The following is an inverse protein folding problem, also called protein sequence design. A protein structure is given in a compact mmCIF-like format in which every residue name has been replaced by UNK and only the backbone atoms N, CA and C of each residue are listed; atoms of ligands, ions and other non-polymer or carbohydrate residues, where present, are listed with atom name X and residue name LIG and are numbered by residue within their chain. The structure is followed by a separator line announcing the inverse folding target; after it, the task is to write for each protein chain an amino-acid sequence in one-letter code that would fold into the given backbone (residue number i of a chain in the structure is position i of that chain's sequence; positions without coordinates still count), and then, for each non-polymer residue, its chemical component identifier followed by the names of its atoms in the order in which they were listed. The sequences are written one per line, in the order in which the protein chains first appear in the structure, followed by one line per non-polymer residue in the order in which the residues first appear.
data_IF_874658676198
#
_entry.id   IF_874658676198
#
_cell.length_a   1.000
_cell.length_b   1.000
_cell.length_c   1.000
_cell.angle_alpha   90.00
_cell.angle_beta   90.00
_cell.angle_gamma   90.00
#
_symmetry.space_group_name_H-M   'P 1'
#
loop_
_entity.id
_entity.type
_entity.pdbx_description
1 polymer ?
#
# COMPACT_ATOMS: atom_id res chain seq x y z
N UNK A 1 33.21 17.67 9.55
CA UNK A 1 32.77 16.90 8.93
C UNK A 1 33.07 17.75 7.51
N UNK A 2 33.66 17.23 6.16
CA UNK A 2 34.17 17.88 5.47
C UNK A 2 32.89 17.40 4.02
N UNK A 3 33.28 18.08 3.18
CA UNK A 3 32.29 17.51 2.03
C UNK A 3 33.35 16.51 1.26
N UNK A 4 33.11 15.36 0.73
CA UNK A 4 33.71 14.65 0.27
C UNK A 4 34.46 15.01 -0.89
N UNK A 5 33.30 15.46 -1.79
CA UNK A 5 34.38 16.47 -3.00
C UNK A 5 34.84 17.67 -2.74
N UNK A 6 35.12 18.35 -1.94
CA UNK A 6 35.54 19.59 -1.56
C UNK A 6 35.83 19.77 0.51
N UNK A 7 37.14 19.48 0.17
CA UNK A 7 37.97 18.97 1.70
C UNK A 7 37.77 20.50 2.36
N UNK A 8 37.94 21.66 1.69
CA UNK A 8 38.09 22.63 2.47
C UNK A 8 36.46 23.65 2.66
N UNK A 9 35.23 22.42 2.48
CA UNK A 9 34.15 23.24 2.41
C UNK A 9 33.57 22.12 3.89
N UNK A 10 32.45 22.83 4.63
CA UNK A 10 31.85 22.17 5.48
C UNK A 10 30.77 21.54 4.85
N UNK A 11 30.64 20.01 5.34
CA UNK A 11 29.42 19.37 4.95
C UNK A 11 27.71 19.79 5.71
N UNK A 12 26.81 20.12 4.63
CA UNK A 12 25.56 20.60 5.63
C UNK A 12 24.64 19.64 5.10
N UNK A 13 25.21 17.90 5.15
CA UNK A 13 23.80 17.43 5.39
C UNK A 13 24.92 15.90 4.39
N UNK A 14 23.89 15.01 4.06
CA UNK A 14 24.38 13.78 3.46
C UNK A 14 23.19 13.66 2.34
N UNK A 15 23.96 12.95 1.57
CA UNK A 15 23.50 12.66 0.06
C UNK A 15 22.36 10.82 0.84
N UNK A 16 21.52 11.06 0.44
CA UNK A 16 20.33 9.89 0.64
C UNK A 16 20.65 8.66 -0.12
N UNK A 17 21.47 8.82 -1.23
CA UNK A 17 21.67 7.27 -2.33
C UNK A 17 23.05 6.93 -1.61
N UNK A 18 24.17 7.66 -2.10
CA UNK A 18 25.64 7.28 -1.66
C UNK A 18 25.93 7.07 -0.15
N UNK A 19 24.94 7.81 0.77
CA UNK A 19 25.51 8.01 2.33
C UNK A 19 27.08 9.35 2.68
N UNK A 20 27.67 9.69 1.68
CA UNK A 20 28.51 10.78 1.80
C UNK A 20 27.78 12.31 1.72
N UNK A 21 29.06 12.68 2.92
CA UNK A 21 28.74 14.27 3.49
C UNK A 21 29.19 15.20 2.16
N UNK A 22 28.13 16.27 1.88
CA UNK A 22 28.04 16.90 0.88
C UNK A 22 27.78 18.40 1.65
N UNK A 23 28.51 19.17 0.49
CA UNK A 23 27.70 21.19 1.01
C UNK A 23 26.81 21.55 0.49
N UNK A 24 26.81 22.58 0.19
CA UNK A 24 25.38 23.16 0.03
C UNK A 24 25.91 23.58 -1.80
N UNK A 25 27.25 23.71 -1.95
CA UNK A 25 26.99 23.58 -3.39
C UNK A 25 26.93 22.19 -4.60
N UNK A 26 27.32 21.35 -3.87
CA UNK A 26 27.56 19.81 -4.09
C UNK A 26 25.49 19.26 -4.14
N UNK A 27 25.00 19.67 -3.08
CA UNK A 27 23.46 19.71 -2.85
C UNK A 27 22.42 19.94 -3.68
N UNK A 28 21.95 18.65 -4.53
CA UNK A 28 20.66 18.60 -5.67
C UNK A 28 19.69 18.46 -4.94
N UNK A 29 18.52 19.24 -4.87
CA UNK A 29 17.22 19.10 -4.01
C UNK A 29 16.62 18.05 -5.05
N UNK A 30 15.89 17.26 -4.52
CA UNK A 30 14.96 16.36 -5.21
C UNK A 30 13.49 16.36 -4.57
N UNK A 31 13.02 18.00 -3.65
CA UNK A 31 12.19 18.13 -2.81
C UNK A 31 11.87 17.05 -1.26
N UNK A 32 12.13 16.13 -1.72
CA UNK A 32 12.72 15.67 -0.10
C UNK A 32 13.63 15.14 0.85
N UNK A 33 14.55 15.24 -0.11
CA UNK A 33 16.12 14.79 -0.08
C UNK A 33 16.91 15.18 -0.92
N UNK A 34 18.09 15.14 -0.40
CA UNK A 34 19.44 15.69 -1.15
C UNK A 34 20.36 14.50 -1.36
N UNK A 35 20.71 14.85 -3.12
CA UNK A 35 21.45 14.06 -3.59
C UNK A 35 23.16 14.86 -3.88
N UNK A 36 24.42 14.03 -4.36
CA UNK A 36 25.30 14.58 -4.77
C UNK A 36 25.56 14.91 -6.10
N UNK A 37 25.03 13.84 -6.96
CA UNK A 37 25.30 13.91 -8.45
C UNK A 37 23.89 13.73 -9.23
N UNK A 38 23.80 13.68 -10.22
CA UNK A 38 22.66 13.49 -11.20
C UNK A 38 22.23 12.29 -11.34
N UNK A 39 23.08 10.91 -11.08
CA UNK A 39 23.25 9.48 -10.94
C UNK A 39 21.78 9.36 -9.74
N UNK A 40 22.80 9.84 -8.81
CA UNK A 40 22.16 10.17 -7.03
C UNK A 40 20.89 10.88 -6.86
N UNK A 41 20.77 11.82 -7.80
CA UNK A 41 19.09 12.73 -7.33
C UNK A 41 17.98 11.69 -8.39
N UNK A 42 18.40 10.89 -9.74
CA UNK A 42 17.67 9.98 -10.30
C UNK A 42 17.37 8.74 -9.28
N UNK A 43 18.29 7.73 -8.85
CA UNK A 43 17.82 6.72 -7.73
C UNK A 43 16.88 7.46 -6.87
N UNK A 44 17.48 8.80 -5.71
CA UNK A 44 16.53 9.47 -5.09
C UNK A 44 14.87 9.64 -5.56
N UNK A 45 14.90 10.15 -6.77
CA UNK A 45 13.74 10.17 -7.17
C UNK A 45 12.99 9.40 -7.63
N UNK A 46 13.55 7.81 -8.13
CA UNK A 46 12.99 6.96 -7.89
C UNK A 46 12.42 6.26 -6.43
N UNK A 47 13.38 6.42 -5.42
CA UNK A 47 13.06 5.61 -4.01
C UNK A 47 11.65 6.48 -4.04
N UNK A 48 11.90 7.65 -3.96
CA UNK A 48 10.83 8.98 -3.59
C UNK A 48 9.42 8.35 -4.23
N UNK A 49 9.17 8.06 -5.61
CA UNK A 49 7.96 7.31 -6.00
C UNK A 49 7.63 6.16 -5.47
N UNK A 50 8.99 4.97 -5.06
CA UNK A 50 8.47 3.61 -4.97
C UNK A 50 7.48 3.84 -3.40
N UNK A 51 8.18 5.24 -2.94
CA UNK A 51 7.84 5.64 -1.15
C UNK A 51 6.46 6.00 -1.47
N UNK A 52 5.86 6.94 -2.37
CA UNK A 52 4.43 6.99 -2.88
C UNK A 52 3.35 6.05 -2.88
N UNK A 53 3.87 5.25 -3.56
CA UNK A 53 3.45 4.19 -3.74
C UNK A 53 3.11 3.25 -2.90
N UNK A 54 4.13 2.50 -2.25
CA UNK A 54 3.73 2.18 -1.04
C UNK A 54 3.28 2.96 -0.14
N UNK A 55 3.26 4.06 0.35
CA UNK A 55 2.31 4.86 1.38
C UNK A 55 0.95 4.55 1.06
N UNK A 56 0.40 5.13 -0.67
CA UNK A 56 -0.60 4.62 -1.05
C UNK A 56 -0.87 3.14 -1.01
N UNK A 57 -0.19 2.20 -1.59
CA UNK A 57 -0.59 0.88 -1.26
C UNK A 57 -1.27 0.47 0.71
N UNK A 58 -0.42 0.74 1.72
CA UNK A 58 -0.70 0.70 3.39
C UNK A 58 -1.34 1.99 3.53
N UNK A 59 -1.99 2.72 2.63
CA UNK A 59 -2.83 3.70 3.16
C UNK A 59 -2.87 4.32 3.53
N UNK A 60 -1.37 4.51 3.99
CA UNK A 60 -0.88 6.04 4.69
C UNK A 60 -0.88 7.30 4.34
N UNK A 61 -1.94 7.26 2.91
CA UNK A 61 -2.03 8.31 2.65
C UNK A 61 -3.81 8.71 2.82
N UNK A 62 -3.93 9.94 3.69
CA UNK A 62 -5.17 10.74 3.69
C UNK A 62 -6.13 10.59 2.65
N UNK A 63 -6.49 10.28 1.62
CA UNK A 63 -6.51 11.17 0.53
C UNK A 63 -7.64 9.55 -0.28
N UNK A 64 -7.63 8.40 -0.08
CA UNK A 64 -8.59 7.18 -0.79
C UNK A 64 -9.08 5.77 0.20
N UNK A 65 -10.23 6.10 0.43
CA UNK A 65 -11.02 4.67 1.59
C UNK A 65 -11.04 3.37 -0.25
N UNK A 66 -9.64 3.43 -0.52
CA UNK A 66 -9.36 2.40 -1.22
C UNK A 66 -10.32 0.99 -0.69
N UNK A 67 -11.30 0.29 -1.19
CA UNK A 67 -11.51 -0.90 -0.68
C UNK A 67 -10.67 -2.09 -1.69
N UNK A 68 -10.01 -2.65 -0.29
CA UNK A 68 -9.18 -3.95 -0.47
C UNK A 68 -9.39 -4.60 -1.69
N UNK A 69 -9.02 -5.09 -2.47
CA UNK A 69 -9.23 -6.21 -3.56
C UNK A 69 -9.75 -7.73 -2.72
N UNK A 70 -8.96 -7.70 -1.33
CA UNK A 70 -9.14 -8.67 -0.82
C UNK A 70 -10.83 -9.33 -0.39
N UNK A 71 -11.25 -7.95 0.23
CA UNK A 71 -12.20 -7.99 1.02
C UNK A 71 -13.49 -7.86 -0.47
N UNK A 72 -13.37 -7.66 -1.54
CA UNK A 72 -14.40 -7.80 -2.86
C UNK A 72 -14.30 -8.70 -3.41
N UNK A 73 -13.08 -9.66 -3.27
CA UNK A 73 -13.29 -10.84 -3.69
C UNK A 73 -13.57 -12.15 -2.73
N UNK A 74 -13.64 -11.77 -1.30
CA UNK A 74 -14.69 -12.67 -0.15
C UNK A 74 -15.85 -12.54 -0.53
N UNK A 75 -16.43 -11.36 -0.81
CA UNK A 75 -17.70 -10.89 -0.87
C UNK A 75 -18.18 -11.33 -2.19
N UNK A 76 -17.86 -11.53 -3.17
CA UNK A 76 -18.40 -11.88 -4.39
C UNK A 76 -17.93 -13.39 -4.48
N UNK A 77 -17.25 -14.27 -3.87
CA UNK A 77 -17.35 -15.85 -3.92
C UNK A 77 -18.12 -15.95 -2.93
N UNK A 78 -17.99 -15.54 -1.62
CA UNK A 78 -19.65 -15.46 -0.44
C UNK A 78 -21.26 -15.53 -0.77
N UNK A 79 -21.08 -14.31 -1.70
CA UNK A 79 -21.99 -14.19 -3.08
C UNK A 79 -22.45 -15.07 -3.50
N UNK A 80 -21.78 -15.67 -4.58
CA UNK A 80 -21.65 -17.18 -5.55
C UNK A 80 -22.51 -18.57 -4.70
N UNK A 81 -21.04 -18.47 -3.63
CA UNK A 81 -21.75 -20.18 -2.79
C UNK A 81 -22.97 -19.85 -2.08
N UNK A 82 -23.21 -19.15 -1.67
CA UNK A 82 -24.53 -18.16 -0.72
C UNK A 82 -25.83 -18.80 -1.61
N UNK A 83 -26.14 -17.73 -3.15
CA UNK A 83 -26.54 -17.90 -4.70
C UNK A 83 -26.75 -19.19 -5.03
N UNK A 84 -26.13 -20.56 -5.13
CA UNK A 84 -26.04 -21.75 -5.20
C UNK A 84 -26.83 -22.21 -4.08
N UNK A 85 -26.97 -22.17 -2.94
CA UNK A 85 -27.18 -22.73 -1.67
C UNK A 85 -28.90 -22.15 -2.10
N UNK A 86 -29.23 -21.10 -2.04
CA UNK A 86 -30.23 -20.53 -2.22
C UNK A 86 -31.24 -21.33 -3.05
N UNK A 87 -30.81 -21.31 -4.66
CA UNK A 87 -31.16 -21.81 -5.74
C UNK A 87 -31.56 -23.08 -5.54
N UNK A 88 -30.48 -23.95 -4.93
CA UNK A 88 -31.16 -25.28 -4.42
C UNK A 88 -31.98 -25.46 -3.43
N UNK A 89 -32.53 -24.73 -2.38
CA UNK A 89 -33.64 -24.77 -1.81
C UNK A 89 -34.82 -24.94 -3.01
N UNK A 90 -34.80 -23.39 -3.63
CA UNK A 90 -35.93 -23.36 -4.58
C UNK A 90 -36.54 -24.47 -5.68
N UNK A 91 -35.48 -24.58 -6.13
CA UNK A 91 -35.74 -25.83 -7.18
C UNK A 91 -35.58 -27.42 -6.83
N UNK A 92 -35.12 -27.69 -5.79
CA UNK A 92 -35.13 -29.16 -4.88
C UNK A 92 -35.46 -29.44 -4.13
N UNK A 93 -36.79 -28.72 -3.44
CA UNK A 93 -36.55 -28.70 -2.14
C UNK A 93 -35.53 -29.09 -1.21
N UNK A 94 -34.21 -29.39 -1.51
CA UNK A 94 -33.05 -29.92 -0.94
C UNK A 94 -32.38 -28.80 0.01
N UNK A 95 -32.48 -28.70 1.16
CA UNK A 95 -31.24 -27.94 1.97
C UNK A 95 -30.38 -28.14 1.84
N UNK A 96 -28.85 -27.40 0.81
CA UNK A 96 -27.37 -27.89 1.50
C UNK A 96 -26.95 -27.12 2.25
N UNK A 97 -26.86 -27.55 3.09
CA UNK A 97 -26.27 -26.45 4.23
C UNK A 97 -24.96 -25.69 4.05
N UNK A 98 -23.95 -27.29 3.96
CA UNK A 98 -22.84 -27.03 3.77
C UNK A 98 -22.64 -25.07 2.79
N UNK A 99 -23.20 -25.43 1.66
CA UNK A 99 -22.95 -24.00 1.02
C UNK A 99 -23.58 -22.86 1.76
N UNK A 100 -24.84 -22.99 1.84
CA UNK A 100 -25.41 -21.78 2.94
C UNK A 100 -24.59 -21.06 3.98
N UNK A 101 -24.02 -22.37 4.94
CA UNK A 101 -22.79 -22.04 5.84
C UNK A 101 -21.46 -21.23 5.48
N UNK A 102 -20.94 -22.09 4.33
CA UNK A 102 -19.23 -21.52 4.14
C UNK A 102 -19.82 -20.12 3.44
N UNK A 103 -21.26 -19.87 2.87
CA UNK A 103 -21.55 -18.27 2.10
C UNK A 103 -21.47 -17.43 3.16
N UNK A 104 -22.13 -17.61 4.01
CA UNK A 104 -22.26 -16.75 5.18
C UNK A 104 -21.33 -16.40 5.72
N UNK A 105 -20.27 -17.28 6.15
CA UNK A 105 -19.09 -17.01 6.75
C UNK A 105 -18.08 -16.18 5.89
N UNK A 106 -18.20 -16.13 4.28
CA UNK A 106 -17.29 -15.52 3.55
C UNK A 106 -17.93 -14.04 3.70
N UNK A 107 -19.22 -14.08 3.97
CA UNK A 107 -20.44 -12.31 3.67
C UNK A 107 -19.91 -11.74 5.11
N UNK A 108 -19.77 -12.19 6.37
CA UNK A 108 -19.44 -12.02 7.42
C UNK A 108 -18.01 -11.50 7.54
N UNK A 109 -16.70 -12.50 7.12
CA UNK A 109 -15.49 -12.52 6.97
C UNK A 109 -15.80 -10.80 6.34
N UNK A 110 -16.33 -10.98 4.64
CA UNK A 110 -15.80 -9.73 4.21
C UNK A 110 -16.49 -8.52 5.06
N UNK A 111 -17.67 -8.46 5.14
CA UNK A 111 -18.23 -7.62 6.26
C UNK A 111 -17.18 -6.75 6.98
N UNK A 112 -16.55 -7.88 8.03
CA UNK A 112 -15.61 -7.58 9.01
C UNK A 112 -14.84 -6.79 8.53
N UNK A 113 -14.04 -7.75 7.45
CA UNK A 113 -12.73 -6.45 6.74
C UNK A 113 -13.30 -5.28 6.28
N UNK A 114 -14.16 -4.95 5.52
CA UNK A 114 -14.83 -3.83 5.11
C UNK A 114 -14.74 -2.84 6.37
N UNK A 115 -15.55 -3.25 7.55
CA UNK A 115 -15.98 -2.58 8.15
C UNK A 115 -14.41 -1.76 9.24
N UNK A 116 -13.38 -2.79 9.69
CA UNK A 116 -12.09 -2.82 9.81
C UNK A 116 -11.13 -1.67 8.59
N UNK A 117 -11.29 -2.07 7.79
CA UNK A 117 -9.98 -1.13 6.91
C UNK A 117 -11.12 0.05 6.61
N UNK A 118 -11.79 0.60 6.67
CA UNK A 118 -12.72 1.61 6.93
C UNK A 118 -12.60 2.40 8.11
N UNK A 119 -12.31 1.42 9.04
CA UNK A 119 -11.86 2.62 10.56
C UNK A 119 -10.66 2.42 10.94
N UNK A 120 -9.52 1.40 10.51
CA UNK A 120 -7.98 1.92 10.41
C UNK A 120 -7.09 2.37 9.48
N UNK A 121 -8.00 2.76 7.91
CA UNK A 121 -7.47 3.66 6.59
C UNK A 121 -6.25 2.55 6.11
N UNK A 122 -5.58 1.52 6.38
CA UNK A 122 -5.16 0.41 5.75
C UNK A 122 -5.48 -0.50 5.17
N UNK A 123 -4.94 -0.38 3.83
CA UNK A 123 -5.99 -1.17 2.70
C UNK A 123 -4.49 -2.47 2.69
N UNK A 124 -4.41 -3.07 3.76
CA UNK A 124 -3.46 -4.52 3.35
C UNK A 124 -4.28 -5.56 3.04
#
# INVERSE_FOLDING_TARGET
MNCYHHENNPANGTCKNCHKAICKECAIDTGRRIACSHECAKDVSDYNLLMDKSKKLYGLDESGTKIQTGTLMTVALGSIMLGTGIYRYFEYDAIDWPSLLIGGVFITFGAMGYVKNKKIGISC
#
